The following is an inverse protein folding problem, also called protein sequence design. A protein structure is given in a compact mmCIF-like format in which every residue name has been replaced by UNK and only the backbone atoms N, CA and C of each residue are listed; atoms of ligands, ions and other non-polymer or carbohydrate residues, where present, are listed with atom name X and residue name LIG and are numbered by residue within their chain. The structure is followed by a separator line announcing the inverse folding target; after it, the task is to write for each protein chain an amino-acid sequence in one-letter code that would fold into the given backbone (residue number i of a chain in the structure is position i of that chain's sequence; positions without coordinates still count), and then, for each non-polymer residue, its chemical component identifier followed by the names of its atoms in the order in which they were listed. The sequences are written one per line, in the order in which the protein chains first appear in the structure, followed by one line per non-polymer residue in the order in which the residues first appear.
data_IF_112257123870
#
_entry.id   IF_112257123870
#
_cell.length_a   1.000
_cell.length_b   1.000
_cell.length_c   1.000
_cell.angle_alpha   90.00
_cell.angle_beta   90.00
_cell.angle_gamma   90.00
#
_symmetry.space_group_name_H-M   'P 1'
#
loop_
_entity.id
_entity.type
_entity.pdbx_description
1 polymer ?
#
# COMPACT_ATOMS: atom_id res chain seq x y z
N UNK A 1 -21.77 -12.89 -13.06
CA UNK A 1 -20.93 -11.83 -12.27
C UNK A 1 -20.20 -12.81 -11.39
N UNK A 2 -19.15 -13.02 -11.09
CA UNK A 2 -18.34 -14.11 -10.08
C UNK A 2 -18.99 -13.59 -8.25
N UNK A 3 -19.69 -14.06 -7.49
CA UNK A 3 -19.41 -13.42 -6.14
C UNK A 3 -18.00 -13.34 -5.51
N UNK A 4 -17.69 -12.51 -4.66
CA UNK A 4 -16.37 -12.50 -4.51
C UNK A 4 -16.84 -12.64 -3.03
N UNK A 5 -16.01 -14.29 -2.49
CA UNK A 5 -15.64 -14.82 -1.27
C UNK A 5 -15.36 -13.26 -0.58
N UNK A 6 -16.19 -13.18 0.52
CA UNK A 6 -15.39 -12.18 1.94
C UNK A 6 -14.80 -13.78 2.94
N UNK A 7 -14.02 -13.32 3.32
CA UNK A 7 -13.35 -13.89 4.50
C UNK A 7 -13.09 -13.08 5.62
N UNK A 8 -13.63 -13.33 7.11
CA UNK A 8 -13.60 -12.48 8.14
C UNK A 8 -11.98 -12.71 8.80
N UNK A 9 -11.52 -12.04 8.83
CA UNK A 9 -9.78 -11.76 9.56
C UNK A 9 -9.60 -10.92 10.35
N UNK A 10 -9.07 -11.46 11.64
CA UNK A 10 -8.97 -10.95 12.95
C UNK A 10 -7.59 -10.26 12.70
N UNK A 11 -7.21 -9.19 12.39
CA UNK A 11 -6.02 -8.71 13.09
C UNK A 11 -5.37 -7.36 14.37
N UNK A 12 -4.15 -7.08 14.56
CA UNK A 12 -3.57 -6.64 15.64
C UNK A 12 -2.87 -5.33 15.22
N UNK A 13 -3.44 -4.39 15.68
CA UNK A 13 -2.48 -3.09 15.50
C UNK A 13 -3.11 -2.25 16.34
N UNK A 14 -1.61 -1.26 16.24
CA UNK A 14 -1.84 0.23 17.33
C UNK A 14 -3.45 0.54 17.66
N UNK A 15 -3.35 1.04 18.65
CA UNK A 15 -4.60 1.25 19.08
C UNK A 15 -4.96 2.79 18.66
N UNK A 16 -4.17 3.59 18.80
CA UNK A 16 -4.26 5.36 17.77
C UNK A 16 -4.76 4.94 16.50
N UNK A 17 -4.21 3.81 15.44
CA UNK A 17 -4.34 3.69 14.29
C UNK A 17 -5.61 2.59 14.02
N UNK A 18 -6.27 2.52 15.10
CA UNK A 18 -8.03 1.51 15.20
C UNK A 18 -8.52 2.67 15.16
N UNK A 19 -8.00 3.89 16.18
CA UNK A 19 -8.89 4.89 16.57
C UNK A 19 -9.10 6.12 15.04
N UNK A 20 -7.93 5.83 15.18
CA UNK A 20 -7.74 6.98 13.85
C UNK A 20 -8.62 6.55 12.31
N UNK A 21 -8.47 5.46 11.83
CA UNK A 21 -9.56 4.58 11.19
C UNK A 21 -10.85 4.94 11.35
N UNK A 22 -11.08 4.65 12.74
CA UNK A 22 -12.94 4.59 13.22
C UNK A 22 -13.36 5.97 13.07
N UNK A 23 -12.54 7.15 13.34
CA UNK A 23 -12.75 8.25 13.16
C UNK A 23 -13.15 8.85 11.69
N UNK A 24 -12.52 8.48 11.15
CA UNK A 24 -12.23 8.94 9.69
C UNK A 24 -13.45 8.04 9.10
N UNK A 25 -14.03 7.15 9.32
CA UNK A 25 -15.04 6.68 9.01
C UNK A 25 -16.40 6.81 9.66
N UNK A 26 -16.53 7.30 10.94
CA UNK A 26 -17.35 8.26 11.76
C UNK A 26 -17.45 9.64 11.01
N UNK A 27 -16.64 10.04 10.25
CA UNK A 27 -16.42 11.70 9.14
C UNK A 27 -17.32 11.44 8.12
N UNK A 28 -17.52 9.89 7.59
CA UNK A 28 -17.88 9.70 6.39
C UNK A 28 -16.70 9.76 5.44
N UNK A 29 -15.32 9.47 5.62
CA UNK A 29 -14.72 9.14 5.09
C UNK A 29 -14.54 8.03 4.20
N UNK A 30 -15.83 6.70 4.58
CA UNK A 30 -15.61 5.51 4.13
C UNK A 30 -16.77 4.88 4.63
N UNK A 31 -17.44 3.75 4.13
CA UNK A 31 -18.66 3.26 4.01
C UNK A 31 -18.63 2.38 5.73
N UNK A 32 -17.16 1.76 6.03
CA UNK A 32 -16.90 1.30 6.91
C UNK A 32 -15.64 0.83 7.46
N UNK A 33 -15.18 0.66 8.70
CA UNK A 33 -14.11 0.16 8.94
C UNK A 33 -13.07 -0.95 7.65
N UNK A 34 -14.08 -1.88 7.29
CA UNK A 34 -13.90 -3.08 6.92
C UNK A 34 -13.48 -2.68 5.13
N UNK A 35 -14.42 -1.50 4.62
CA UNK A 35 -14.33 -1.08 3.54
C UNK A 35 -13.05 -0.01 3.81
N UNK A 36 -12.52 0.36 4.34
CA UNK A 36 -11.62 1.45 4.68
C UNK A 36 -10.48 0.24 4.09
N UNK A 37 -10.50 -0.55 5.54
CA UNK A 37 -9.00 -1.87 5.65
C UNK A 37 -8.80 -2.24 4.19
N UNK A 38 -10.04 -2.81 3.75
CA UNK A 38 -10.11 -3.34 2.31
C UNK A 38 -9.44 -2.51 1.03
N UNK A 39 -9.69 -1.45 0.88
CA UNK A 39 -9.27 -0.45 -0.23
C UNK A 39 -7.37 -0.34 0.17
N UNK A 40 -7.49 -0.37 1.58
CA UNK A 40 -5.93 0.17 2.09
C UNK A 40 -5.20 -1.28 1.50
N UNK A 41 -5.37 -2.50 2.07
CA UNK A 41 -4.84 -3.77 1.30
C UNK A 41 -4.80 -3.90 -0.26
N UNK A 42 -6.45 -3.54 -0.77
CA UNK A 42 -5.96 -3.70 -2.67
C UNK A 42 -4.70 -2.76 -2.75
N UNK A 43 -4.70 -1.16 -1.85
CA UNK A 43 -3.87 -0.63 -2.94
C UNK A 43 -2.34 -1.43 -2.44
N UNK A 44 -2.34 -1.36 -1.47
CA UNK A 44 -0.77 -2.06 -1.12
C UNK A 44 -0.55 -3.34 -1.96
N UNK A 45 -1.20 -3.99 -1.93
CA UNK A 45 -1.32 -5.43 -2.91
C UNK A 45 -0.83 -5.34 -4.51
N UNK A 46 -1.71 -3.89 -4.75
CA UNK A 46 -1.75 -3.46 -6.38
C UNK A 46 -0.11 -3.14 -6.46
N UNK A 47 -0.02 -2.05 -5.98
CA UNK A 47 1.94 -1.46 -5.56
C UNK A 47 3.03 -2.36 -5.90
N UNK A 48 2.47 -3.58 -4.43
CA UNK A 48 3.97 -4.40 -3.94
C UNK A 48 3.72 -5.05 -5.41
N UNK A 49 3.00 -5.91 -6.50
CA UNK A 49 2.50 -6.16 -7.46
C UNK A 49 3.29 -5.77 -8.51
N UNK A 50 3.20 -4.44 -8.54
CA UNK A 50 3.85 -3.62 -9.44
C UNK A 50 5.21 -3.68 -9.64
N UNK A 51 5.69 -3.46 -8.61
CA UNK A 51 6.98 -3.63 -8.03
C UNK A 51 7.46 -4.93 -8.23
N UNK A 52 7.47 -6.08 -8.29
CA UNK A 52 7.39 -7.35 -8.50
C UNK A 52 7.96 -7.71 -9.76
N UNK A 53 6.64 -6.77 -10.54
CA UNK A 53 6.85 -7.07 -11.84
C UNK A 53 7.91 -6.63 -12.76
N UNK A 54 8.04 -5.04 -11.89
CA UNK A 54 9.16 -4.33 -12.56
C UNK A 54 10.17 -5.05 -12.13
N UNK A 55 10.55 -5.67 -11.08
CA UNK A 55 11.82 -6.16 -10.57
C UNK A 55 12.11 -8.08 -11.81
N UNK A 56 10.96 -8.45 -11.65
CA UNK A 56 11.03 -9.24 -12.87
C UNK A 56 11.90 -8.67 -14.43
N UNK A 57 11.22 -7.78 -14.90
CA UNK A 57 11.48 -7.11 -16.34
C UNK A 57 13.08 -6.45 -16.30
N UNK A 58 13.05 -6.02 -15.25
CA UNK A 58 14.69 -5.41 -15.12
C UNK A 58 15.70 -6.87 -15.26
N UNK A 59 15.27 -7.60 -14.22
CA UNK A 59 16.32 -9.16 -14.07
C UNK A 59 16.13 -9.39 -15.40
N UNK A 60 15.11 -9.88 -16.33
CA UNK A 60 15.27 -10.56 -17.42
C UNK A 60 16.18 -9.81 -18.93
N UNK A 61 16.40 -8.13 -18.29
CA UNK A 61 17.45 -7.53 -18.79
C UNK A 61 18.89 -7.68 -18.34
N UNK A 62 18.71 -8.39 -17.48
CA UNK A 62 20.11 -8.19 -16.29
C UNK A 62 20.66 -7.26 -15.88
N UNK A 63 19.72 -6.52 -15.53
CA UNK A 63 19.86 -5.39 -14.68
C UNK A 63 19.03 -5.68 -13.32
N UNK A 64 19.75 -5.11 -11.88
CA UNK A 64 19.62 -5.53 -11.01
C UNK A 64 18.97 -3.90 -10.16
N UNK A 65 17.81 -4.07 -10.32
CA UNK A 65 17.21 -2.49 -9.47
C UNK A 65 17.88 -2.83 -7.38
N UNK A 66 18.79 -1.77 -7.26
CA UNK A 66 19.10 -1.36 -6.18
C UNK A 66 18.24 -0.17 -5.84
N UNK A 67 18.34 -0.13 -3.84
CA UNK A 67 17.89 1.13 -4.02
C UNK A 67 18.20 2.42 -4.05
N UNK A 68 19.39 2.43 -4.61
CA UNK A 68 20.33 4.04 -5.27
C UNK A 68 19.43 3.83 -6.17
N UNK A 69 18.95 2.91 -6.73
CA UNK A 69 18.37 3.33 -8.76
C UNK A 69 16.93 4.43 -8.34
N UNK A 70 16.37 3.71 -7.31
CA UNK A 70 14.78 4.42 -6.80
C UNK A 70 15.05 5.60 -6.26
N UNK A 71 16.41 5.87 -5.64
CA UNK A 71 16.65 7.20 -5.02
C UNK A 71 16.96 7.99 -5.88
N UNK A 72 17.56 7.89 -7.25
CA UNK A 72 18.24 8.61 -8.22
C UNK A 72 16.56 9.13 -8.86
N UNK A 73 16.12 8.29 -9.29
CA UNK A 73 14.43 8.25 -9.74
C UNK A 73 13.90 9.28 -9.31
N UNK A 74 13.45 8.96 -7.65
CA UNK A 74 12.71 9.75 -7.00
C UNK A 74 12.87 11.24 -7.48
N UNK A 75 14.39 11.65 -7.18
CA UNK A 75 14.99 13.07 -7.82
C UNK A 75 14.69 13.20 -8.80
N UNK A 76 14.82 12.50 -9.80
CA UNK A 76 14.67 13.06 -11.39
C UNK A 76 13.35 13.57 -11.69
N UNK A 77 12.20 12.29 -11.00
CA UNK A 77 10.98 12.33 -11.23
C UNK A 77 10.11 13.64 -10.00
N UNK A 78 11.09 14.44 -8.93
CA UNK A 78 10.32 15.08 -8.22
C UNK A 78 9.25 14.54 -7.79
N UNK A 79 9.43 13.82 -6.68
CA UNK A 79 8.89 12.44 -6.15
C UNK A 79 9.45 12.65 -4.46
N UNK A 80 8.54 13.41 -3.85
CA UNK A 80 8.80 13.48 -2.39
C UNK A 80 9.34 11.53 -1.86
N UNK A 81 10.39 11.71 -0.89
CA UNK A 81 10.49 10.53 -0.39
C UNK A 81 9.01 10.22 0.40
N UNK A 82 8.58 8.91 0.23
CA UNK A 82 7.20 8.24 0.46
C UNK A 82 7.60 8.61 2.36
N UNK A 83 6.99 9.43 2.94
CA UNK A 83 6.91 9.56 4.77
C UNK A 83 6.62 8.83 5.24
N UNK A 84 7.28 7.54 5.35
CA UNK A 84 6.88 6.76 6.21
C UNK A 84 7.75 7.32 7.63
N UNK A 85 6.29 7.77 8.31
CA UNK A 85 6.73 8.44 9.73
C UNK A 85 5.88 7.19 10.43
N UNK A 86 7.21 6.66 11.38
CA UNK A 86 6.18 5.74 12.46
C UNK A 86 8.05 6.25 13.76
N UNK A 87 7.44 7.05 14.40
CA UNK A 87 8.66 7.37 15.54
C UNK A 87 8.49 5.49 16.03
#
# INVERSE_FOLDING_TARGET
MREVRKERVTVTMPADDAAAVRRFVDSGGAESVSAYVAEAVRGRLARDRALLTLNELYAQRGVRLDPEHHAWAREVLGVAPANGTVS
#
